data_IF_738666345769
#
_entry.id   IF_738666345769
#
_cell.length_a   1.000
_cell.length_b   1.000
_cell.length_c   1.000
_cell.angle_alpha   90.00
_cell.angle_beta   90.00
_cell.angle_gamma   90.00
#
_symmetry.space_group_name_H-M   'P 1'
#
loop_
_entity.id
_entity.type
_entity.pdbx_description
1 polymer ?
#
# COMPACT_ATOMS: atom_id res chain seq x y z
N UNK A 1 11.66 15.52 0.52
CA UNK A 1 11.28 15.50 -0.27
C UNK A 1 11.67 15.05 -1.15
N UNK A 2 10.38 14.06 -1.97
CA UNK A 2 10.79 13.13 -2.91
C UNK A 2 11.07 13.83 -4.39
N UNK A 3 12.10 13.82 -5.15
CA UNK A 3 12.76 13.79 -6.45
C UNK A 3 11.46 12.96 -7.60
N UNK A 4 11.03 13.62 -8.70
CA UNK A 4 10.32 12.88 -9.06
C UNK A 4 10.96 12.93 -10.89
N UNK A 5 11.94 13.32 -10.78
CA UNK A 5 12.44 13.86 -12.09
C UNK A 5 13.00 11.69 -12.93
N UNK A 6 12.47 11.07 -12.11
CA UNK A 6 12.71 10.02 -12.85
C UNK A 6 11.79 9.30 -13.45
N UNK A 7 10.39 9.49 -13.24
CA UNK A 7 9.23 9.45 -13.75
C UNK A 7 8.64 9.40 -15.13
N UNK A 8 9.64 10.67 -16.09
CA UNK A 8 9.67 10.43 -17.80
C UNK A 8 10.74 8.56 -17.95
N UNK A 9 11.66 8.82 -17.28
CA UNK A 9 12.10 7.14 -17.22
C UNK A 9 11.61 5.77 -17.18
N UNK A 10 10.95 6.21 -16.18
CA UNK A 10 10.12 5.09 -16.51
C UNK A 10 8.87 4.56 -17.13
N UNK A 11 8.53 5.73 -18.20
CA UNK A 11 7.58 5.83 -19.05
C UNK A 11 8.45 5.92 -20.63
N UNK A 12 9.70 5.89 -20.29
CA UNK A 12 10.64 5.76 -21.94
C UNK A 12 10.40 4.45 -22.19
N UNK A 13 9.96 4.46 -23.68
CA UNK A 13 9.64 2.99 -24.41
C UNK A 13 11.21 2.00 -24.62
N UNK A 14 11.86 1.61 -23.64
CA UNK A 14 12.24 0.65 -23.50
C UNK A 14 12.43 -0.95 -23.98
N UNK A 15 12.72 -2.13 -23.83
CA UNK A 15 12.06 -3.11 -24.60
C UNK A 15 12.48 -4.04 -23.14
N UNK A 16 11.61 -3.40 -21.53
CA UNK A 16 11.24 -3.94 -20.63
C UNK A 16 10.45 -4.58 -20.48
N UNK A 17 9.54 -5.35 -20.56
CA UNK A 17 8.35 -6.03 -20.35
C UNK A 17 7.51 -5.59 -19.60
N UNK A 18 8.19 -5.72 -18.05
CA UNK A 18 7.36 -5.39 -16.72
C UNK A 18 8.45 -3.86 -16.29
N UNK A 19 7.45 -3.00 -16.32
CA UNK A 19 8.07 -2.05 -15.45
C UNK A 19 7.18 -1.30 -14.09
N UNK A 20 7.50 -0.94 -13.31
CA UNK A 20 7.08 -0.45 -12.16
C UNK A 20 7.23 0.29 -11.40
N UNK A 21 6.41 0.83 -10.18
CA UNK A 21 7.12 1.70 -9.23
C UNK A 21 6.28 1.71 -8.66
N UNK A 22 6.54 1.23 -7.14
CA UNK A 22 5.93 1.60 -6.17
C UNK A 22 6.13 2.27 -4.77
N UNK A 23 5.45 3.12 -4.60
CA UNK A 23 5.55 3.78 -3.46
C UNK A 23 5.10 3.76 -1.68
N UNK A 24 5.31 3.46 -1.03
CA UNK A 24 4.55 3.46 0.60
C UNK A 24 5.37 3.91 1.74
N UNK A 25 5.05 4.98 2.29
CA UNK A 25 5.27 5.60 3.92
C UNK A 25 5.63 4.05 4.64
N UNK A 26 6.41 3.67 5.54
CA UNK A 26 6.52 3.12 6.84
C UNK A 26 5.56 3.70 7.92
N UNK A 27 5.36 4.98 7.84
CA UNK A 27 4.41 4.80 9.12
C UNK A 27 3.68 6.31 8.75
N UNK A 28 2.72 6.28 9.26
CA UNK A 28 1.98 8.15 9.50
C UNK A 28 2.58 9.00 10.41
N UNK A 29 2.03 10.21 10.47
CA UNK A 29 2.44 10.93 11.27
C UNK A 29 1.40 11.99 12.40
N UNK A 30 1.52 11.87 13.40
CA UNK A 30 0.52 12.98 14.49
C UNK A 30 1.19 14.11 14.14
N UNK A 31 0.28 15.38 13.89
CA UNK A 31 0.54 16.35 13.84
C UNK A 31 -0.24 17.80 14.52
N UNK A 32 -1.76 17.05 15.42
CA UNK A 32 -2.38 18.02 15.99
C UNK A 32 -4.06 17.38 15.26
N UNK A 33 -4.10 16.43 14.33
CA UNK A 33 -5.12 15.57 13.60
C UNK A 33 -6.18 15.05 14.90
N UNK A 34 -5.95 14.20 15.99
CA UNK A 34 -6.62 13.25 16.94
C UNK A 34 -6.47 13.96 18.10
N UNK A 35 -4.94 14.23 18.86
CA UNK A 35 -4.34 15.10 19.96
C UNK A 35 -3.51 15.84 19.78
N UNK A 36 -3.39 16.60 21.03
CA UNK A 36 -2.19 17.97 20.38
C UNK A 36 -0.87 17.28 20.88
N UNK A 37 -0.52 16.80 19.99
CA UNK A 37 0.80 16.09 20.03
C UNK A 37 1.23 16.40 18.25
N UNK A 38 3.17 16.15 17.93
CA UNK A 38 3.58 16.22 16.62
C UNK A 38 4.40 14.85 16.69
N UNK A 39 4.55 14.06 16.32
CA UNK A 39 5.53 13.32 16.05
C UNK A 39 4.62 11.38 15.77
N UNK A 40 5.72 10.21 15.77
CA UNK A 40 4.61 9.25 15.65
C UNK A 40 3.60 8.93 16.67
N UNK A 41 2.99 8.18 16.15
CA UNK A 41 1.46 8.19 17.24
C UNK A 41 0.91 6.62 17.06
N UNK A 42 1.41 5.79 18.01
CA UNK A 42 0.62 4.37 17.95
C UNK A 42 -0.34 4.10 18.13
N UNK A 43 -1.36 5.33 18.53
CA UNK A 43 -2.46 5.06 18.91
C UNK A 43 -3.68 6.49 18.23
N UNK A 44 -3.15 6.32 17.43
CA UNK A 44 -4.04 7.74 16.53
C UNK A 44 -4.14 6.67 14.95
N UNK A 45 -5.44 7.07 14.56
CA UNK A 45 -5.32 6.66 13.07
C UNK A 45 -4.06 7.34 12.70
N UNK A 46 -4.31 8.99 12.69
CA UNK A 46 -3.26 9.52 11.62
C UNK A 46 -1.62 9.08 11.98
N UNK A 47 -1.11 8.02 12.92
CA UNK A 47 -0.23 7.39 12.62
C UNK A 47 -0.17 6.04 12.00
N UNK A 48 -1.07 5.71 11.31
CA UNK A 48 -1.20 4.32 10.71
C UNK A 48 -1.82 4.40 8.93
N UNK A 49 -2.26 5.38 8.70
CA UNK A 49 -2.15 5.97 7.47
C UNK A 49 -1.30 6.45 6.76
N UNK A 50 -1.17 6.07 5.86
CA UNK A 50 -0.09 5.97 4.75
C UNK A 50 -0.03 6.14 3.10
N UNK A 51 0.53 7.06 2.52
CA UNK A 51 0.19 7.00 1.07
C UNK A 51 0.38 5.62 0.56
N UNK A 52 -0.31 4.89 -0.19
CA UNK A 52 0.28 4.45 -0.97
C UNK A 52 0.21 5.03 -2.75
N UNK A 53 1.58 4.62 -3.45
CA UNK A 53 1.24 5.48 -4.61
C UNK A 53 2.17 3.59 -5.81
N UNK A 54 0.60 3.60 -6.21
CA UNK A 54 1.30 2.33 -7.58
C UNK A 54 1.04 2.73 -8.66
N UNK A 55 2.16 2.47 -9.72
CA UNK A 55 2.23 2.89 -11.50
C UNK A 55 2.98 1.62 -11.52
N UNK A 56 2.45 0.99 -13.23
CA UNK A 56 3.38 -0.23 -13.44
C UNK A 56 3.21 0.25 -15.35
N UNK A 57 3.37 -0.10 -16.05
CA UNK A 57 3.63 -0.20 -17.92
C UNK A 57 2.36 -0.69 -18.01
N UNK A 58 0.96 -0.23 -18.58
CA UNK A 58 0.25 -1.44 -19.12
C UNK A 58 -1.56 -1.24 -18.05
N UNK A 59 -1.18 -0.74 -16.85
CA UNK A 59 -2.01 -0.40 -15.98
C UNK A 59 -3.52 -0.20 -16.56
N UNK A 60 -4.51 -0.74 -16.76
CA UNK A 60 -5.81 -0.39 -17.14
C UNK A 60 -6.86 0.07 -16.39
N UNK A 61 -6.50 -0.42 -15.27
CA UNK A 61 -7.43 -0.22 -13.91
C UNK A 61 -6.43 0.00 -12.65
N UNK A 62 -6.64 0.82 -11.61
CA UNK A 62 -6.06 0.92 -10.59
C UNK A 62 -6.14 -0.59 -9.43
N UNK A 63 -7.31 -1.43 -10.19
CA UNK A 63 -7.76 -3.19 -9.51
C UNK A 63 -8.12 -2.51 -8.01
N UNK A 64 -7.75 -1.53 -7.15
CA UNK A 64 -8.54 -1.51 -5.78
C UNK A 64 -9.88 -0.66 -6.05
N UNK A 65 -10.63 -0.85 -4.85
CA UNK A 65 -11.76 -0.12 -4.70
C UNK A 65 -11.47 1.39 -3.69
N UNK A 66 -10.82 2.20 -4.23
CA UNK A 66 -10.47 3.38 -3.35
C UNK A 66 -11.05 3.58 -1.83
N UNK A 67 -12.65 3.31 -2.16
CA UNK A 67 -13.70 3.31 -1.31
C UNK A 67 -13.51 2.32 -0.06
N UNK A 68 -12.86 1.53 -0.47
CA UNK A 68 -12.39 -0.19 0.48
C UNK A 68 -10.93 0.34 1.84
N UNK A 69 -10.94 -0.14 2.46
CA UNK A 69 -9.57 -0.21 3.19
C UNK A 69 -8.87 -1.31 2.43
N UNK A 70 -7.07 -0.70 2.32
CA UNK A 70 -5.98 -1.34 2.11
C UNK A 70 -5.07 -1.66 3.03
N UNK A 71 -4.45 -2.70 3.33
CA UNK A 71 -3.58 -3.11 4.10
C UNK A 71 -2.31 -3.30 3.47
N UNK A 72 -1.28 -2.28 3.89
CA UNK A 72 -0.58 -2.48 3.07
C UNK A 72 1.15 -3.02 3.42
N UNK A 73 0.73 -4.06 4.57
CA UNK A 73 1.34 -5.74 4.56
C UNK A 73 1.21 -6.41 3.31
N UNK A 74 -0.13 -5.85 2.60
CA UNK A 74 -0.40 -7.00 1.11
C UNK A 74 0.30 -6.04 0.20
N UNK A 75 1.28 -5.45 0.32
CA UNK A 75 2.23 -4.89 -0.82
C UNK A 75 3.64 -5.67 -1.40
N UNK A 76 4.24 -7.16 -0.33
CA UNK A 76 4.55 -7.97 -0.69
C UNK A 76 4.27 -8.86 -1.81
N UNK A 77 2.77 -9.23 -1.30
CA UNK A 77 1.89 -10.04 -2.70
C UNK A 77 1.84 -9.48 -3.91
N UNK A 78 1.50 -7.74 -3.68
CA UNK A 78 1.44 -7.21 -5.12
C UNK A 78 2.79 -7.36 -6.13
N UNK A 79 4.14 -7.32 -5.09
CA UNK A 79 5.35 -7.08 -5.90
C UNK A 79 5.78 -8.20 -6.29
N UNK A 80 5.69 -9.38 -5.67
CA UNK A 80 5.40 -10.79 -6.30
C UNK A 80 4.89 -10.58 -7.53
N UNK A 81 4.04 -10.40 -7.87
CA UNK A 81 3.02 -10.03 -9.00
C UNK A 81 3.62 -9.59 -9.90
N UNK A 82 4.11 -8.11 -9.89
CA UNK A 82 4.64 -7.38 -10.99
C UNK A 82 6.00 -7.65 -11.22
N UNK A 83 6.57 -8.57 -9.85
CA UNK A 83 7.95 -9.18 -10.40
C UNK A 83 7.36 -10.49 -11.54
N UNK A 84 6.57 -10.52 -11.81
CA UNK A 84 6.18 -11.93 -12.52
C UNK A 84 6.13 -13.43 -11.79
N UNK A 85 6.24 -13.49 -10.03
CA UNK A 85 6.14 -14.55 -9.72
C UNK A 85 5.10 -14.81 -8.93
N UNK A 86 4.88 -16.28 -8.79
CA UNK A 86 3.54 -16.27 -8.77
C UNK A 86 3.67 -18.28 -8.04
N UNK A 87 3.23 -17.96 -6.62
CA UNK A 87 2.75 -19.10 -5.55
C UNK A 87 2.63 -20.03 -6.57
N UNK A 88 2.82 -21.72 -5.57
CA UNK A 88 2.03 -22.96 -6.34
C UNK A 88 0.21 -22.51 -6.16
N UNK A 89 0.17 -22.35 -5.29
CA UNK A 89 -1.23 -22.16 -4.97
C UNK A 89 -1.66 -20.89 -4.64
N UNK A 90 -1.77 -20.35 -5.80
CA UNK A 90 -2.08 -18.63 -5.59
C UNK A 90 -3.38 -18.31 -4.57
N UNK A 91 -3.67 -17.96 -3.46
CA UNK A 91 -4.71 -17.34 -2.78
C UNK A 91 -5.11 -16.12 -4.02
N UNK A 92 -6.50 -16.44 -4.22
CA UNK A 92 -7.68 -15.62 -4.60
C UNK A 92 -7.73 -14.36 -3.58
N UNK A 93 -7.57 -13.33 -4.24
CA UNK A 93 -7.97 -11.63 -3.77
C UNK A 93 -6.61 -11.08 -2.91
N UNK A 94 -5.48 -11.97 -2.36
CA UNK A 94 -4.54 -11.03 -1.71
C UNK A 94 -3.37 -10.26 -2.12
N UNK A 95 -3.44 -9.58 -3.52
CA UNK A 95 -3.14 -8.72 -4.20
C UNK A 95 -3.78 -7.41 -3.99
N UNK A 96 -2.80 -6.47 -4.15
CA UNK A 96 -3.69 -4.96 -4.26
C UNK A 96 -4.00 -5.28 -5.69
N UNK A 97 -3.23 -5.68 -6.82
CA UNK A 97 -3.71 -5.60 -8.30
C UNK A 97 -4.87 -5.95 -8.35
N UNK A 98 -5.42 -7.19 -7.86
CA UNK A 98 -6.88 -7.89 -8.18
C UNK A 98 -8.03 -7.17 -8.26
N UNK A 99 -8.36 -7.43 -8.80
CA UNK A 99 -9.74 -6.10 -9.48
C UNK A 99 -10.93 -6.28 -7.91
N UNK A 100 -10.69 -7.23 -7.27
CA UNK A 100 -11.79 -7.54 -5.85
C UNK A 100 -10.49 -7.97 -4.84
N UNK A 101 -9.81 -7.23 -4.53
CA UNK A 101 -8.93 -7.05 -3.65
C UNK A 101 -9.90 -7.25 -2.28
N UNK A 102 -9.88 -8.02 -1.36
CA UNK A 102 -10.35 -7.88 -0.22
C UNK A 102 -9.29 -7.53 0.78
N UNK A 103 -9.93 -6.58 2.05
CA UNK A 103 -9.08 -6.43 3.06
C UNK A 103 -9.47 -7.10 3.95
N UNK A 104 -8.34 -8.02 4.35
CA UNK A 104 -8.50 -8.64 5.42
C UNK A 104 -7.77 -8.54 7.01
N UNK A 105 -9.02 -7.90 7.26
CA UNK A 105 -8.46 -7.18 8.95
C UNK A 105 -7.71 -8.09 9.61
N UNK A 106 -6.67 -8.10 10.39
CA UNK A 106 -6.01 -8.86 11.67
C UNK A 106 -6.20 -8.86 12.64
N UNK A 107 -6.52 -10.00 13.49
CA UNK A 107 -6.85 -9.81 15.11
C UNK A 107 -6.88 -8.60 15.61
N UNK A 108 -6.11 -7.74 15.66
CA UNK A 108 -5.43 -5.85 16.10
C UNK A 108 -5.99 -4.85 14.95
N UNK A 109 -6.67 -5.40 14.34
CA UNK A 109 -7.79 -4.51 13.69
C UNK A 109 -8.78 -3.37 14.44
N UNK A 110 -8.92 -2.08 14.65
CA UNK A 110 -7.74 -1.39 14.08
C UNK A 110 -6.65 -0.50 14.70
N UNK A 111 -5.83 -0.36 14.40
CA UNK A 111 -4.07 -0.88 14.97
C UNK A 111 -3.99 0.11 15.64
N UNK A 112 -4.97 1.33 15.30
CA UNK A 112 -4.53 2.95 16.75
C UNK A 112 -5.26 2.72 17.83
N UNK A 113 -6.48 1.80 18.13
CA UNK A 113 -7.27 1.23 19.04
C UNK A 113 -6.65 0.47 19.83
N UNK A 114 -5.80 0.85 21.44
CA UNK A 114 -5.31 0.50 22.00
C UNK A 114 -6.36 -0.98 22.14
N UNK A 115 -5.70 -2.32 22.29
CA UNK A 115 -6.13 -3.54 23.12
C UNK A 115 -6.63 -2.96 24.41
N UNK A 116 -7.72 -2.84 24.98
CA UNK A 116 -7.78 -3.08 26.64
C UNK A 116 -7.27 -3.86 27.37
N UNK A 117 -6.04 -3.27 28.16
CA UNK A 117 -5.14 -4.17 28.82
C UNK A 117 -6.14 -4.86 30.19
N UNK A 118 -6.36 -6.35 29.73
CA UNK A 118 -6.82 -7.01 30.72
C UNK A 118 -6.15 -7.19 31.88
#
# INVERSE_FOLDING_TARGET
MVDWSFLPDLTKNDHAQRRSFVFVSDHGNEVGHEIDFAGHSPNTQAGYQVPLVVWHNGIKDTGVNLNSPINTADVDQMMMELMGLHERNPHTHDSLLSHNYLFHPSSNWPYWKATASS
#
